data_IF_226666491105
#
_entry.id   IF_226666491105
#
_cell.length_a   1.000
_cell.length_b   1.000
_cell.length_c   1.000
_cell.angle_alpha   90.00
_cell.angle_beta   90.00
_cell.angle_gamma   90.00
#
_symmetry.space_group_name_H-M   'P 1'
#
loop_
_entity.id
_entity.type
_entity.pdbx_description
1 polymer ?
#
# COMPACT_ATOMS: atom_id res chain seq x y z
N UNK A 1 12.72 -2.49 30.45
CA UNK A 1 12.29 -2.29 29.06
C UNK A 1 10.70 -2.09 29.28
N UNK A 2 10.37 -1.08 28.54
CA UNK A 2 10.47 -0.71 27.13
C UNK A 2 9.68 0.55 26.92
N UNK A 3 10.85 1.40 26.20
CA UNK A 3 10.56 3.13 25.51
C UNK A 3 10.83 2.34 24.01
N UNK A 4 10.50 1.72 23.30
CA UNK A 4 11.34 1.24 21.87
C UNK A 4 9.77 1.37 21.05
N UNK A 5 9.16 2.43 21.23
CA UNK A 5 7.72 2.59 20.41
C UNK A 5 7.77 4.35 20.10
N UNK A 6 9.05 5.21 20.21
CA UNK A 6 8.89 6.86 19.48
C UNK A 6 10.10 6.84 18.29
N UNK A 7 9.83 6.29 17.35
CA UNK A 7 10.59 6.13 16.39
C UNK A 7 10.09 5.48 15.07
N UNK A 8 8.60 5.39 15.19
CA UNK A 8 8.14 5.42 13.71
C UNK A 8 7.31 6.56 12.94
N UNK A 9 8.34 7.04 11.98
CA UNK A 9 7.81 8.36 11.18
C UNK A 9 6.80 8.11 10.80
N UNK A 10 5.72 9.15 10.51
CA UNK A 10 4.65 9.66 11.24
C UNK A 10 3.83 8.25 11.11
N UNK A 11 3.11 7.93 12.34
CA UNK A 11 2.36 7.64 12.19
C UNK A 11 0.44 8.54 11.66
N UNK A 12 0.67 8.25 10.78
CA UNK A 12 -1.18 8.68 9.89
C UNK A 12 -2.27 8.40 11.47
N UNK A 13 -2.79 9.00 11.63
CA UNK A 13 -3.59 8.61 12.90
C UNK A 13 -4.62 8.33 11.70
N UNK A 14 -5.05 6.82 12.23
CA UNK A 14 -6.16 6.10 12.08
C UNK A 14 -7.09 6.70 12.83
N UNK A 15 -8.07 6.59 11.72
CA UNK A 15 -9.73 6.99 12.45
C UNK A 15 -9.92 5.82 13.41
N UNK A 16 -10.84 6.26 14.84
CA UNK A 16 -11.15 4.99 15.79
C UNK A 16 -11.76 4.00 15.17
N UNK A 17 -11.02 2.94 15.18
CA UNK A 17 -11.79 1.30 14.91
C UNK A 17 -11.04 1.53 13.77
N UNK A 18 -10.50 1.52 13.05
CA UNK A 18 -9.81 1.93 11.64
C UNK A 18 -8.40 0.75 12.30
N UNK A 19 -8.13 -0.08 11.64
CA UNK A 19 -6.71 -0.90 11.23
C UNK A 19 -6.26 -0.70 10.19
N UNK A 20 -4.97 -0.81 10.14
CA UNK A 20 -3.79 -1.31 9.05
C UNK A 20 -3.04 -2.71 9.25
N UNK A 21 -3.06 -3.17 7.67
CA UNK A 21 -2.00 -4.55 7.84
C UNK A 21 -0.69 -4.24 8.81
N UNK A 22 -0.37 -4.77 9.75
CA UNK A 22 1.28 -4.80 10.19
C UNK A 22 2.20 -4.60 9.63
N UNK A 23 2.68 -5.16 8.37
CA UNK A 23 3.65 -4.89 7.01
C UNK A 23 3.17 -4.10 5.98
N UNK A 24 3.85 -3.26 5.12
CA UNK A 24 3.13 -2.68 3.80
C UNK A 24 3.78 -3.99 2.63
N UNK A 25 2.98 -3.76 1.67
CA UNK A 25 3.67 -4.62 0.49
C UNK A 25 4.94 -3.95 0.01
N UNK A 26 6.23 -4.10 0.02
CA UNK A 26 7.13 -3.05 -0.64
C UNK A 26 6.82 -3.18 -2.30
N UNK A 27 7.13 -2.26 -3.11
CA UNK A 27 6.78 -1.83 -4.33
C UNK A 27 7.93 -0.71 -4.46
N UNK A 28 9.10 -1.59 -5.30
CA UNK A 28 9.84 -0.62 -6.22
C UNK A 28 10.24 -0.61 -7.59
N UNK A 29 10.33 0.77 -8.24
CA UNK A 29 10.73 0.54 -9.41
C UNK A 29 11.70 2.29 -9.68
N UNK A 30 12.02 1.74 -10.47
CA UNK A 30 12.79 2.69 -11.48
C UNK A 30 12.35 3.21 -12.69
N UNK A 31 12.61 5.10 -12.65
CA UNK A 31 12.08 5.30 -13.54
C UNK A 31 12.96 5.66 -14.74
N UNK A 32 12.15 5.86 -16.16
CA UNK A 32 13.06 5.99 -16.83
C UNK A 32 14.41 7.54 -17.29
N UNK A 33 14.20 8.12 -16.05
CA UNK A 33 14.61 9.24 -15.41
C UNK A 33 16.16 9.00 -14.68
N UNK A 34 15.73 7.12 -14.40
CA UNK A 34 17.06 6.66 -13.54
C UNK A 34 16.65 6.71 -12.04
N UNK A 35 16.05 7.71 -11.90
CA UNK A 35 15.19 8.10 -10.15
C UNK A 35 15.02 6.46 -9.74
N UNK A 36 15.04 6.04 -8.34
CA UNK A 36 14.85 4.57 -7.92
C UNK A 36 13.37 5.36 -6.61
N UNK A 37 12.45 4.67 -6.86
CA UNK A 37 11.32 4.88 -6.09
C UNK A 37 10.86 3.94 -5.14
N UNK A 38 11.21 3.76 -3.86
CA UNK A 38 10.86 2.82 -3.19
C UNK A 38 9.78 2.74 -2.06
N UNK A 39 8.51 1.97 -2.12
CA UNK A 39 7.42 2.34 -1.19
C UNK A 39 7.04 0.64 -0.86
N UNK A 40 5.91 1.65 0.07
CA UNK A 40 5.11 0.10 0.74
C UNK A 40 3.84 0.65 1.00
N UNK A 41 2.78 -0.13 0.26
CA UNK A 41 1.50 0.01 0.53
C UNK A 41 0.61 -1.35 1.25
N UNK A 42 -0.16 -0.56 1.89
CA UNK A 42 -1.01 -1.14 3.21
C UNK A 42 -2.12 -0.86 3.31
N UNK A 43 -3.19 -2.23 3.67
CA UNK A 43 -4.47 -2.40 3.34
C UNK A 43 -4.73 -1.75 4.65
N UNK A 44 -6.54 -0.88 4.75
CA UNK A 44 -6.74 -0.57 6.19
C UNK A 44 -8.75 -0.97 6.07
N UNK A 45 -8.49 -1.60 7.22
CA UNK A 45 -9.67 -2.45 7.16
C UNK A 45 -10.20 -2.35 8.50
N UNK A 46 -11.93 -2.48 9.23
CA UNK A 46 -12.39 -2.26 10.09
C UNK A 46 -13.46 -3.30 10.44
N UNK A 47 -13.65 -3.40 11.63
CA UNK A 47 -14.76 -4.45 11.80
C UNK A 47 -14.62 -6.19 11.80
N UNK A 48 -12.93 -6.18 11.50
CA UNK A 48 -12.65 -7.41 10.89
C UNK A 48 -12.45 -8.81 12.27
N UNK A 49 -12.93 -9.94 12.14
CA UNK A 49 -12.45 -10.78 13.35
C UNK A 49 -10.99 -10.92 12.88
N UNK A 50 -10.25 -11.36 13.74
CA UNK A 50 -8.87 -12.00 14.49
C UNK A 50 -8.62 -13.20 13.02
N UNK A 51 -9.41 -13.98 13.00
CA UNK A 51 -9.06 -14.68 11.80
C UNK A 51 -9.06 -14.16 10.24
N UNK A 52 -10.00 -13.41 9.75
CA UNK A 52 -9.77 -12.19 8.58
C UNK A 52 -8.69 -11.38 8.88
N UNK A 53 -8.40 -10.85 9.73
CA UNK A 53 -6.73 -10.07 10.27
C UNK A 53 -5.67 -11.01 9.94
N UNK A 54 -5.62 -11.92 9.99
CA UNK A 54 -4.55 -13.11 9.83
C UNK A 54 -4.19 -12.84 8.57
N UNK A 55 -5.41 -13.94 7.72
CA UNK A 55 -5.55 -13.42 6.28
C UNK A 55 -5.28 -12.52 5.91
N UNK A 56 -5.38 -11.34 5.85
CA UNK A 56 -5.39 -10.22 5.58
C UNK A 56 -3.70 -9.70 5.62
N UNK A 57 -2.95 -9.98 6.58
CA UNK A 57 -1.74 -9.98 7.14
C UNK A 57 -0.89 -10.94 6.12
N UNK A 58 -1.03 -12.16 6.23
CA UNK A 58 -0.34 -12.90 5.32
C UNK A 58 -0.60 -12.66 3.94
N UNK A 59 -1.48 -12.34 3.30
CA UNK A 59 -1.64 -11.68 2.09
C UNK A 59 -0.82 -10.97 1.57
N UNK A 60 -0.22 -9.38 2.49
CA UNK A 60 0.64 -8.87 2.18
C UNK A 60 2.04 -8.88 2.51
N UNK A 61 2.56 -10.82 2.76
CA UNK A 61 3.60 -11.19 3.28
C UNK A 61 4.13 -11.90 1.84
N UNK A 62 3.02 -12.45 0.78
CA UNK A 62 3.00 -13.13 -0.09
C UNK A 62 4.42 -12.30 -0.99
N UNK A 63 5.49 -13.85 -1.79
CA UNK A 63 5.77 -14.02 -2.63
C UNK A 63 5.86 -13.12 -3.85
N UNK A 64 4.01 -13.00 -4.34
CA UNK A 64 3.82 -12.77 -5.70
C UNK A 64 4.20 -11.39 -5.82
N UNK A 65 3.93 -9.97 -4.98
CA UNK A 65 4.36 -9.11 -4.63
C UNK A 65 6.41 -8.83 -5.18
N UNK A 66 6.71 -9.94 -5.19
CA UNK A 66 8.07 -9.47 -5.91
C UNK A 66 7.87 -8.94 -7.04
N UNK A 67 8.82 -7.97 -7.33
CA UNK A 67 8.77 -7.25 -8.96
C UNK A 67 7.52 -6.13 -9.05
N UNK A 68 6.69 -6.05 -8.56
CA UNK A 68 5.21 -5.72 -8.93
C UNK A 68 5.65 -4.16 -9.44
N UNK A 69 6.27 -3.44 -8.30
CA UNK A 69 6.48 -2.18 -8.67
C UNK A 69 6.93 -2.11 -10.47
N UNK A 70 8.00 -2.57 -10.63
CA UNK A 70 8.93 -2.46 -11.84
C UNK A 70 7.77 -2.93 -13.20
N UNK A 71 6.98 -4.16 -12.98
CA UNK A 71 6.65 -4.90 -13.77
C UNK A 71 4.99 -3.74 -14.08
N UNK A 72 4.45 -3.33 -13.06
CA UNK A 72 2.93 -1.85 -13.15
C UNK A 72 4.11 -0.59 -13.84
N UNK A 73 4.86 -0.35 -13.40
CA UNK A 73 5.88 0.61 -13.91
C UNK A 73 6.07 0.47 -15.64
N UNK A 74 6.33 -0.72 -15.95
CA UNK A 74 6.87 -0.91 -17.35
C UNK A 74 5.40 -1.23 -18.25
N UNK A 75 4.24 -1.63 -17.61
CA UNK A 75 3.13 -1.68 -18.44
C UNK A 75 2.27 -0.18 -18.42
N UNK A 76 2.96 0.56 -18.11
CA UNK A 76 2.33 2.33 -18.30
C UNK A 76 2.74 2.55 -19.76
N UNK A 77 1.77 3.78 -20.45
CA UNK A 77 1.99 3.88 -21.75
C UNK A 77 3.22 5.08 -21.50
N UNK A 78 3.89 4.56 -22.59
CA UNK A 78 5.35 5.73 -22.39
C UNK A 78 5.02 7.59 -22.17
N UNK A 79 4.06 7.75 -22.45
CA UNK A 79 3.63 9.32 -21.95
C UNK A 79 3.77 9.56 -20.66
N UNK A 80 3.03 8.39 -19.64
CA UNK A 80 3.03 8.51 -18.37
C UNK A 80 3.87 8.11 -17.43
N UNK A 81 4.80 7.22 -18.37
CA UNK A 81 6.32 7.10 -17.66
C UNK A 81 7.28 7.44 -17.76
N UNK A 82 7.23 8.21 -18.67
CA UNK A 82 7.79 9.81 -19.01
C UNK A 82 7.96 10.87 -17.85
N UNK A 83 6.67 11.10 -17.14
CA UNK A 83 6.54 12.34 -16.47
C UNK A 83 6.12 11.83 -15.09
N UNK A 84 6.65 10.25 -14.86
CA UNK A 84 6.46 9.81 -13.72
C UNK A 84 7.59 10.42 -12.34
N UNK A 85 7.38 10.87 -11.28
CA UNK A 85 8.56 10.79 -10.24
C UNK A 85 8.16 10.36 -8.76
N UNK A 86 7.29 10.19 -8.74
CA UNK A 86 6.39 9.95 -7.79
C UNK A 86 5.39 8.72 -7.69
N UNK A 87 4.55 8.12 -6.70
CA UNK A 87 3.23 6.72 -6.85
C UNK A 87 2.99 7.04 -7.89
N UNK A 88 1.99 8.04 -8.10
CA UNK A 88 0.63 7.73 -9.12
C UNK A 88 0.47 6.83 -9.52
N UNK A 89 0.45 6.52 -11.29
CA UNK A 89 -0.10 5.25 -11.67
C UNK A 89 -0.26 3.78 -10.69
N UNK A 90 1.72 3.66 -10.59
CA UNK A 90 1.65 2.67 -10.12
C UNK A 90 1.28 2.05 -8.32
N UNK A 91 0.81 3.45 -7.94
CA UNK A 91 0.42 3.75 -6.58
C UNK A 91 -1.11 3.40 -6.36
N UNK A 92 -1.53 3.82 -7.39
CA UNK A 92 -3.38 3.32 -7.75
C UNK A 92 -3.52 2.09 -8.00
N UNK A 93 -2.72 1.57 -8.91
CA UNK A 93 -2.93 0.00 -9.31
C UNK A 93 -2.00 -0.99 -8.10
N UNK A 94 -1.13 -0.85 -7.22
CA UNK A 94 -0.94 -1.57 -6.25
C UNK A 94 -2.45 -1.31 -4.91
N UNK A 95 -3.05 0.10 -4.86
CA UNK A 95 -3.84 -0.06 -4.03
C UNK A 95 -5.04 -0.70 -4.84
N UNK A 96 -5.48 -0.90 -6.05
CA UNK A 96 -6.57 -1.34 -6.58
C UNK A 96 -6.30 -3.02 -6.21
N UNK A 97 -5.59 -3.43 -6.57
CA UNK A 97 -4.96 -4.82 -6.17
C UNK A 97 -4.84 -5.20 -4.88
N UNK A 98 -4.77 -4.80 -3.94
CA UNK A 98 -4.43 -4.90 -2.26
C UNK A 98 -5.71 -4.91 -2.20
N UNK A 99 -6.92 -3.95 -2.38
CA UNK A 99 -8.08 -3.92 -1.77
C UNK A 99 -8.52 -5.55 -2.32
N UNK A 100 -8.72 -5.67 -4.04
CA UNK A 100 -9.28 -6.62 -4.21
C UNK A 100 -8.58 -8.84 -3.56
N UNK A 101 -7.13 -8.57 -3.35
CA UNK A 101 -6.76 -9.80 -2.59
C UNK A 101 -7.66 -9.57 -1.35
N UNK A 102 -7.15 -8.36 -0.49
CA UNK A 102 -7.89 -8.35 0.72
C UNK A 102 -9.47 -8.82 0.67
N UNK A 103 -10.05 -8.73 -0.01
CA UNK A 103 -11.66 -8.95 -0.03
C UNK A 103 -11.53 -10.77 -0.41
N UNK A 104 -10.50 -11.41 -1.15
CA UNK A 104 -10.81 -12.54 -1.50
C UNK A 104 -10.06 -13.56 -0.46
N UNK A 105 -8.68 -12.91 0.31
CA UNK A 105 -8.08 -13.55 1.61
C UNK A 105 -8.62 -13.33 2.59
N UNK A 106 -10.25 -12.49 2.81
CA UNK A 106 -11.17 -12.65 4.05
C UNK A 106 -12.47 -12.58 3.79
N UNK A 107 -12.91 -13.81 3.22
CA UNK A 107 -14.28 -13.62 2.57
C UNK A 107 -15.40 -13.15 3.81
N UNK A 108 -16.61 -12.86 3.05
CA UNK A 108 -17.50 -11.33 4.30
C UNK A 108 -17.32 -10.41 4.52
N UNK A 109 -15.47 -10.01 4.13
CA UNK A 109 -15.39 -8.66 3.99
C UNK A 109 -16.46 -7.59 2.69
N UNK A 110 -16.81 -6.71 2.83
CA UNK A 110 -16.52 -5.72 1.78
C UNK A 110 -16.15 -4.74 1.38
N UNK A 111 -15.94 -3.82 0.41
CA UNK A 111 -14.85 -2.90 -0.17
C UNK A 111 -16.12 -1.34 0.78
N UNK A 112 -15.40 -0.56 1.31
CA UNK A 112 -16.38 0.54 2.28
C UNK A 112 -17.65 0.38 2.27
N UNK A 113 -18.02 -0.84 2.97
CA UNK A 113 -19.42 -0.90 3.52
C UNK A 113 -20.07 -0.25 4.58
N UNK A 114 -21.28 0.48 4.65
CA UNK A 114 -21.42 1.02 5.58
C UNK A 114 -21.94 0.58 7.26
N UNK A 115 -22.03 -0.81 6.94
CA UNK A 115 -21.37 -1.87 8.62
C UNK A 115 -20.85 -3.16 8.32
N UNK A 116 -20.44 -3.66 9.47
CA UNK A 116 -20.06 -4.88 9.13
C UNK A 116 -18.40 -5.12 9.01
N UNK A 117 -17.50 -6.46 8.62
CA UNK A 117 -16.46 -6.34 8.14
C UNK A 117 -15.90 -5.42 7.04
N UNK A 118 -15.26 -5.00 6.92
CA UNK A 118 -14.71 -3.83 5.40
C UNK A 118 -13.45 -3.62 5.48
N UNK A 119 -12.91 -3.86 4.16
CA UNK A 119 -11.77 -2.77 3.65
C UNK A 119 -12.04 -1.53 3.05
N UNK A 120 -11.13 -0.56 4.22
CA UNK A 120 -11.58 1.12 3.95
C UNK A 120 -10.92 1.76 2.78
N UNK A 121 -9.78 0.89 2.68
CA UNK A 121 -8.59 1.32 1.35
C UNK A 121 -7.39 1.10 1.59
N UNK A 122 -6.43 1.94 1.35
CA UNK A 122 -4.81 1.43 1.82
C UNK A 122 -4.35 2.93 1.81
N UNK A 123 -3.02 2.81 2.37
CA UNK A 123 -2.43 3.87 2.42
C UNK A 123 -0.63 3.79 1.57
N UNK A 124 -0.06 4.39 1.12
CA UNK A 124 1.47 4.23 0.32
C UNK A 124 2.24 5.68 1.62
N UNK A 125 3.14 4.76 1.73
CA UNK A 125 4.68 5.02 2.31
C UNK A 125 6.04 5.34 1.17
N UNK A 126 5.91 6.20 0.48
CA UNK A 126 7.54 5.94 0.03
C UNK A 126 8.40 6.85 0.10
N UNK A 127 9.79 6.58 0.24
CA UNK A 127 10.98 7.04 0.39
C UNK A 127 11.27 7.45 -0.64
N UNK A 128 12.14 8.61 -0.94
CA UNK A 128 12.56 9.59 -2.30
C UNK A 128 13.77 9.43 -1.66
N UNK A 129 14.78 8.50 -1.94
CA UNK A 129 16.42 8.36 -1.54
C UNK A 129 17.18 10.00 -2.09
N UNK A 130 16.30 11.03 -3.04
CA UNK A 130 17.15 12.33 -3.49
C UNK A 130 16.50 13.34 -2.97
N UNK A 131 15.50 13.27 -2.27
CA UNK A 131 14.95 14.35 -1.64
C UNK A 131 14.21 15.46 -2.28
N UNK A 132 13.07 15.09 -2.78
CA UNK A 132 11.56 15.61 -2.99
C UNK A 132 10.68 14.69 -3.49
N UNK A 133 9.33 15.02 -3.04
CA UNK A 133 8.51 14.48 -3.45
C UNK A 133 7.71 16.08 -4.06
N UNK A 134 7.71 16.15 -5.72
CA UNK A 134 7.42 16.88 -6.15
C UNK A 134 5.59 16.69 -6.65
N UNK A 135 4.95 16.65 -5.29
CA UNK A 135 4.03 16.72 -5.29
C UNK A 135 3.20 17.89 -6.17
N UNK A 136 3.23 18.47 -6.97
CA UNK A 136 2.88 19.26 -8.08
C UNK A 136 1.26 19.54 -7.91
N UNK A 137 0.34 19.86 -7.29
CA UNK A 137 -0.24 20.31 -7.27
C UNK A 137 -0.41 21.78 -8.21
#
# INVERSE_FOLDING_TARGET
MTAYQLSVPPFQSLEPGLQRTSHGVPFTYRTDSGTLVVCEAFVEFSGVTGRQRRQINAMVTDTSWAGYGQRTYNALPAKKRAVQDGPGPTGDAILNDLEQRALRAAPGTKLRAAQGPMVTGGAISCNYPNGAPRDGR
#
